data_IF_283989223747
#
_entry.id   IF_283989223747
#
_cell.length_a   1.000
_cell.length_b   1.000
_cell.length_c   1.000
_cell.angle_alpha   90.00
_cell.angle_beta   90.00
_cell.angle_gamma   90.00
#
_symmetry.space_group_name_H-M   'P 1'
#
loop_
_entity.id
_entity.type
_entity.pdbx_description
1 polymer ?
#
# COMPACT_ATOMS: atom_id res chain seq x y z
N UNK A 1 -18.13 -15.93 -12.45
CA UNK A 1 -16.31 -15.53 -12.14
C UNK A 1 -16.30 -13.95 -11.20
N UNK A 2 -16.05 -14.15 -9.79
CA UNK A 2 -15.61 -13.42 -9.48
C UNK A 2 -15.25 -11.71 -9.81
N UNK A 3 -16.39 -10.33 -9.95
CA UNK A 3 -15.21 -9.83 -10.44
C UNK A 3 -15.03 -8.12 -9.87
N UNK A 4 -14.16 -7.65 -9.84
CA UNK A 4 -13.91 -6.44 -8.91
C UNK A 4 -15.19 -5.49 -9.45
N UNK A 5 -16.07 -5.07 -8.06
CA UNK A 5 -17.12 -4.08 -8.16
C UNK A 5 -16.59 -2.54 -7.95
N UNK A 6 -15.82 -2.63 -6.61
CA UNK A 6 -16.03 -1.52 -6.13
C UNK A 6 -14.51 -1.36 -5.23
N UNK A 7 -13.86 -0.15 -6.08
CA UNK A 7 -12.40 0.16 -4.21
C UNK A 7 -12.80 1.22 -3.91
N UNK A 8 -12.70 1.02 -1.97
CA UNK A 8 -12.93 2.01 -1.36
C UNK A 8 -11.29 2.22 -0.59
N UNK A 9 -10.69 3.91 -0.55
CA UNK A 9 -9.71 4.22 0.02
C UNK A 9 -9.90 4.69 1.25
N UNK A 10 -9.12 4.64 2.46
CA UNK A 10 -9.46 5.48 3.49
C UNK A 10 -7.97 5.59 3.80
N UNK A 11 -7.53 6.93 4.50
CA UNK A 11 -6.62 7.46 5.52
C UNK A 11 -7.29 7.79 6.67
N UNK A 12 -6.26 7.04 7.68
CA UNK A 12 -6.51 7.00 8.49
C UNK A 12 -5.23 8.09 9.40
N UNK A 13 -5.51 9.43 10.28
CA UNK A 13 -4.54 10.06 10.61
C UNK A 13 -4.52 9.69 12.23
N UNK A 14 -3.23 9.64 12.88
CA UNK A 14 -2.90 9.64 14.16
C UNK A 14 -3.32 10.73 14.86
N UNK A 15 -4.35 11.13 15.36
CA UNK A 15 -4.52 12.32 16.25
C UNK A 15 -4.75 11.86 18.11
N UNK A 16 -3.57 10.81 17.99
CA UNK A 16 -3.66 10.27 19.79
C UNK A 16 -2.06 10.91 20.37
N UNK A 17 -1.70 10.55 21.15
CA UNK A 17 -0.72 11.09 22.07
C UNK A 17 0.62 10.42 21.20
N UNK A 18 1.77 10.71 20.81
CA UNK A 18 3.08 10.65 20.13
C UNK A 18 4.56 10.70 21.52
N UNK A 19 4.90 10.61 21.00
CA UNK A 19 6.36 10.32 21.60
C UNK A 19 7.18 11.49 21.18
N UNK A 20 7.17 12.67 22.25
CA UNK A 20 8.00 14.12 21.67
C UNK A 20 9.92 14.07 20.48
N UNK A 21 9.65 14.25 19.58
CA UNK A 21 10.78 14.41 18.96
C UNK A 21 12.01 14.72 19.62
N UNK A 22 12.65 14.28 19.44
CA UNK A 22 14.59 14.36 20.11
C UNK A 22 15.20 14.40 18.98
N UNK A 23 16.31 15.22 19.49
CA UNK A 23 17.60 15.90 18.54
C UNK A 23 18.70 14.41 18.25
N UNK A 24 19.08 14.87 17.06
CA UNK A 24 20.25 14.02 16.50
C UNK A 24 20.13 12.34 16.90
N UNK A 25 18.54 12.15 16.83
CA UNK A 25 17.95 10.98 16.83
C UNK A 25 17.88 10.02 15.60
N UNK A 26 18.00 10.54 14.29
CA UNK A 26 18.01 9.42 13.25
C UNK A 26 18.13 10.70 11.98
N UNK A 27 19.41 10.22 11.40
CA UNK A 27 19.42 10.68 10.33
C UNK A 27 19.21 10.43 9.10
N UNK A 28 18.43 11.67 8.48
CA UNK A 28 17.74 11.69 7.20
C UNK A 28 17.96 12.85 6.30
N UNK A 29 17.90 12.79 4.92
CA UNK A 29 18.03 13.85 3.58
C UNK A 29 17.87 14.66 3.87
N UNK A 30 16.95 15.07 4.89
CA UNK A 30 16.81 17.07 5.09
C UNK A 30 18.02 17.70 5.93
N UNK A 31 18.91 17.07 6.68
CA UNK A 31 19.63 17.03 7.58
C UNK A 31 20.86 18.31 6.86
N UNK A 32 20.87 17.95 5.72
CA UNK A 32 21.66 19.02 4.85
C UNK A 32 20.78 20.41 4.54
N UNK A 33 20.05 20.80 5.24
CA UNK A 33 19.04 21.67 4.92
C UNK A 33 19.33 22.41 6.35
N UNK A 34 18.92 23.68 6.29
CA UNK A 34 19.37 24.71 7.81
C UNK A 34 17.78 24.34 8.48
N UNK A 35 17.14 24.07 8.37
CA UNK A 35 15.79 23.77 9.38
C UNK A 35 16.19 23.55 10.38
N UNK A 36 15.20 24.48 11.96
CA UNK A 36 15.15 24.23 13.21
C UNK A 36 14.40 23.40 13.80
N UNK A 37 13.67 22.52 12.75
CA UNK A 37 12.18 21.97 13.23
C UNK A 37 12.92 20.59 13.33
N UNK A 38 11.51 19.73 14.04
CA UNK A 38 11.93 18.26 13.73
C UNK A 38 12.75 17.69 12.16
N UNK A 39 13.84 17.14 12.28
CA UNK A 39 14.45 16.72 11.15
C UNK A 39 13.62 15.70 10.84
N UNK A 40 13.05 14.95 11.32
CA UNK A 40 12.11 13.57 11.01
C UNK A 40 10.54 13.86 10.64
N UNK A 41 10.16 15.10 10.82
CA UNK A 41 8.99 15.78 10.58
C UNK A 41 8.69 15.39 9.27
N UNK A 42 9.17 15.49 8.17
CA UNK A 42 8.89 14.97 7.35
C UNK A 42 8.95 13.06 6.38
N UNK A 43 9.38 12.66 7.64
CA UNK A 43 9.45 11.41 7.07
C UNK A 43 8.39 10.52 8.57
N UNK A 44 8.38 11.00 9.12
CA UNK A 44 7.44 10.31 10.20
C UNK A 44 5.81 9.39 9.72
N UNK A 45 5.64 8.60 10.06
CA UNK A 45 4.28 7.83 9.33
C UNK A 45 3.18 8.20 10.29
N UNK A 46 2.45 9.20 10.70
CA UNK A 46 1.17 9.89 11.60
C UNK A 46 -0.07 9.52 11.02
N UNK A 47 0.31 9.22 9.32
CA UNK A 47 -0.87 8.84 8.88
C UNK A 47 -0.57 7.38 7.79
N UNK A 48 -1.74 6.55 7.78
CA UNK A 48 -2.04 5.55 6.81
C UNK A 48 -3.32 5.26 6.04
N UNK A 49 -2.89 4.36 4.82
CA UNK A 49 -3.96 4.40 3.44
C UNK A 49 -4.47 2.90 3.91
N UNK A 50 -5.46 2.69 3.87
CA UNK A 50 -6.31 1.75 3.78
C UNK A 50 -6.54 1.45 2.59
N UNK A 51 -6.71 0.48 1.87
CA UNK A 51 -7.25 0.00 0.60
C UNK A 51 -8.29 -1.09 0.31
N UNK A 52 -9.84 -1.16 0.35
CA UNK A 52 -10.04 -2.07 0.46
C UNK A 52 -10.95 -2.10 -1.00
N UNK A 53 -10.50 -3.67 -1.63
CA UNK A 53 -11.24 -3.77 -3.37
C UNK A 53 -12.38 -5.06 -2.68
N UNK A 54 -13.46 -5.04 -3.20
CA UNK A 54 -14.53 -6.04 -2.91
C UNK A 54 -14.91 -6.15 -4.32
N UNK A 55 -15.39 -7.68 -4.55
CA UNK A 55 -15.36 -8.42 -5.29
C UNK A 55 -17.61 -7.86 -5.86
N UNK A 56 -18.18 -8.38 -6.95
CA UNK A 56 -19.40 -8.56 -6.52
C UNK A 56 -20.52 -9.60 -5.88
N UNK A 57 -19.78 -10.92 -5.50
CA UNK A 57 -19.77 -11.48 -4.78
C UNK A 57 -19.67 -11.39 -3.24
N UNK A 58 -19.32 -9.99 -2.68
CA UNK A 58 -18.74 -9.56 -1.22
C UNK A 58 -18.02 -9.70 -1.00
N UNK A 59 -16.84 -10.37 -1.39
CA UNK A 59 -15.38 -10.63 -0.81
C UNK A 59 -14.79 -9.14 -0.99
N UNK A 60 -14.04 -8.84 0.51
CA UNK A 60 -13.19 -7.68 0.35
C UNK A 60 -11.65 -8.14 0.54
N UNK A 61 -10.76 -7.84 -0.35
CA UNK A 61 -9.57 -8.00 0.10
C UNK A 61 -8.74 -6.80 0.63
N UNK A 62 -8.12 -6.51 1.85
CA UNK A 62 -7.09 -5.41 2.05
C UNK A 62 -6.22 -5.17 2.07
N UNK A 63 -5.34 -4.07 1.08
CA UNK A 63 -4.41 -3.70 1.10
C UNK A 63 -4.00 -2.19 1.53
N UNK A 64 -2.56 -1.93 1.79
CA UNK A 64 -2.23 -0.30 2.43
C UNK A 64 -0.89 0.04 1.47
N UNK A 65 -0.67 1.33 2.20
CA UNK A 65 0.40 2.02 1.94
C UNK A 65 0.61 3.51 3.12
N UNK A 66 1.69 3.64 3.09
CA UNK A 66 2.18 4.63 4.00
C UNK A 66 2.84 6.03 3.48
N UNK A 67 3.57 5.96 2.23
CA UNK A 67 4.12 7.21 1.50
C UNK A 67 2.65 7.98 1.19
N UNK A 68 3.12 9.18 1.85
CA UNK A 68 1.85 10.61 0.93
C UNK A 68 0.19 10.22 0.87
N UNK A 69 -0.08 9.16 2.19
CA UNK A 69 -1.42 8.38 2.05
C UNK A 69 -2.45 8.80 1.39
N UNK A 70 -3.00 10.75 1.52
CA UNK A 70 -4.08 11.55 0.69
C UNK A 70 -3.71 11.58 -0.71
N UNK A 71 -2.44 11.51 -1.05
CA UNK A 71 -2.13 12.05 -2.96
C UNK A 71 -2.19 10.49 -3.12
N UNK A 72 -1.70 9.58 -2.19
CA UNK A 72 -1.84 8.06 -2.81
C UNK A 72 -3.54 7.61 -2.94
N UNK A 73 -3.89 7.94 -2.02
CA UNK A 73 -5.77 7.94 -2.18
C UNK A 73 -6.15 8.65 -3.73
N UNK A 74 -5.85 9.49 -3.60
CA UNK A 74 -6.58 10.07 -5.06
C UNK A 74 -5.59 9.65 -5.58
N UNK A 75 -4.53 10.01 -5.79
CA UNK A 75 -4.17 8.34 -7.23
C UNK A 75 -5.59 7.21 -7.62
N UNK A 76 -5.33 6.65 -6.49
CA UNK A 76 -6.26 5.26 -6.54
C UNK A 76 -7.74 5.38 -7.30
N UNK A 77 -8.23 6.78 -6.49
CA UNK A 77 -9.73 7.29 -6.55
C UNK A 77 -9.24 7.65 -8.04
N UNK A 78 -8.60 8.49 -8.53
CA UNK A 78 -8.91 9.26 -10.23
C UNK A 78 -8.16 8.44 -11.35
N UNK A 79 -7.56 7.69 -11.05
CA UNK A 79 -7.01 7.26 -12.39
C UNK A 79 -6.92 5.65 -12.08
N UNK A 80 -6.72 5.11 -11.01
CA UNK A 80 -6.25 3.85 -11.01
C UNK A 80 -7.79 2.69 -11.03
N UNK A 81 -8.55 3.22 -10.27
CA UNK A 81 -9.93 2.67 -9.89
C UNK A 81 -10.38 2.02 -11.13
N UNK A 82 -10.88 3.25 -12.13
CA UNK A 82 -11.60 2.88 -13.44
C UNK A 82 -10.47 1.39 -14.42
N UNK A 83 -9.58 1.28 -13.79
CA UNK A 83 -9.16 0.21 -14.84
C UNK A 83 -9.09 -1.08 -14.17
N UNK A 84 -9.57 -1.29 -13.00
CA UNK A 84 -9.39 -2.37 -11.97
C UNK A 84 -10.80 -2.97 -11.88
N UNK A 85 -12.09 -1.80 -11.87
CA UNK A 85 -13.38 -2.45 -11.92
C UNK A 85 -13.77 -2.74 -12.56
N UNK A 86 -14.31 -3.72 -12.69
CA UNK A 86 -15.21 -5.22 -13.57
C UNK A 86 -14.33 -6.05 -13.99
N UNK A 87 -12.64 -6.32 -13.23
CA UNK A 87 -11.77 -7.35 -14.02
C UNK A 87 -12.07 -8.28 -13.15
N UNK A 88 -11.46 -9.52 -13.65
CA UNK A 88 -11.21 -10.73 -12.93
C UNK A 88 -9.85 -10.50 -11.69
N UNK A 89 -10.03 -10.66 -10.55
CA UNK A 89 -8.71 -11.10 -9.99
C UNK A 89 -7.40 -11.39 -10.16
N UNK A 90 -7.61 -12.71 -10.46
CA UNK A 90 -7.18 -13.69 -11.24
C UNK A 90 -6.33 -13.10 -12.21
N UNK A 91 -6.66 -12.04 -12.67
CA UNK A 91 -5.71 -11.12 -14.29
C UNK A 91 -4.72 -10.44 -13.48
N UNK A 92 -4.14 -10.89 -12.55
CA UNK A 92 -3.62 -9.78 -11.44
C UNK A 92 -2.22 -9.59 -12.11
N UNK A 93 -1.45 -10.23 -12.67
CA UNK A 93 -0.54 -9.61 -13.38
C UNK A 93 -0.73 -8.65 -14.85
N UNK A 94 -1.41 -8.89 -15.39
CA UNK A 94 -2.24 -7.75 -16.35
C UNK A 94 -2.74 -6.75 -15.31
N UNK A 95 -3.74 -6.53 -14.69
CA UNK A 95 -4.49 -5.64 -14.21
C UNK A 95 -3.07 -4.90 -13.49
N UNK A 96 -2.20 -5.41 -13.18
CA UNK A 96 -0.46 -4.99 -12.68
C UNK A 96 0.07 -4.04 -13.96
N UNK A 97 0.27 -4.55 -14.80
CA UNK A 97 0.46 -4.04 -16.15
C UNK A 97 -0.06 -3.16 -17.15
N UNK A 98 -1.23 -3.34 -16.86
CA UNK A 98 -2.56 -2.09 -17.19
C UNK A 98 -2.04 -0.75 -16.40
N UNK A 99 -2.14 -1.06 -15.00
CA UNK A 99 -1.86 0.17 -14.28
C UNK A 99 -0.88 0.81 -14.24
N UNK A 100 0.24 -0.04 -14.57
CA UNK A 100 1.88 0.37 -15.04
C UNK A 100 1.74 0.74 -16.06
N UNK A 101 1.84 0.80 -17.08
CA UNK A 101 1.45 1.08 -18.24
C UNK A 101 0.65 2.53 -18.66
N UNK A 102 -0.37 2.38 -18.20
CA UNK A 102 -1.70 3.70 -18.37
C UNK A 102 -0.99 4.80 -17.41
N UNK A 103 -0.08 4.75 -16.59
CA UNK A 103 0.45 5.84 -16.04
C UNK A 103 1.76 5.82 -15.91
N UNK A 104 2.60 4.91 -16.54
CA UNK A 104 4.08 5.12 -17.08
C UNK A 104 4.81 6.80 -17.03
N UNK A 105 4.13 7.59 -18.17
CA UNK A 105 4.58 9.01 -17.86
C UNK A 105 4.96 9.66 -16.66
N UNK A 106 4.10 9.44 -15.64
CA UNK A 106 4.44 10.29 -14.13
C UNK A 106 4.34 8.99 -13.37
N UNK A 107 3.46 7.86 -12.56
CA UNK A 107 3.41 6.70 -12.02
C UNK A 107 4.89 5.44 -11.78
N UNK A 108 5.49 5.85 -13.22
CA UNK A 108 6.46 4.44 -12.93
C UNK A 108 7.59 4.38 -12.04
N UNK A 109 7.66 5.20 -10.66
CA UNK A 109 8.34 5.83 -9.08
C UNK A 109 7.42 6.54 -8.33
N UNK A 110 7.44 6.35 -7.30
CA UNK A 110 7.26 7.20 -6.18
C UNK A 110 5.49 7.20 -6.15
N UNK A 111 4.69 7.86 -5.84
CA UNK A 111 2.90 7.86 -5.84
C UNK A 111 2.35 7.06 -6.96
N UNK A 112 2.67 6.74 -7.71
CA UNK A 112 1.58 5.85 -8.72
C UNK A 112 2.22 4.52 -8.33
N UNK A 113 3.18 4.35 -8.42
CA UNK A 113 3.92 2.73 -7.63
C UNK A 113 3.59 2.19 -6.17
N UNK A 114 3.21 3.13 -5.42
CA UNK A 114 2.86 3.56 -4.10
C UNK A 114 1.32 2.71 -3.86
N UNK A 115 0.57 3.79 -4.62
CA UNK A 115 -0.68 3.36 -5.65
C UNK A 115 -1.34 2.50 -6.00
N UNK A 116 -0.33 1.76 -6.65
CA UNK A 116 -0.65 0.41 -7.55
C UNK A 116 -0.52 -1.10 -6.38
N UNK A 117 0.70 -0.50 -5.58
CA UNK A 117 1.21 -1.41 -4.25
C UNK A 117 0.19 -1.89 -3.42
N UNK A 118 -0.76 -1.03 -3.08
CA UNK A 118 -1.87 -0.83 -1.86
C UNK A 118 -2.91 -1.57 -2.62
N UNK A 119 -3.43 -1.61 -4.50
CA UNK A 119 -4.75 -2.19 -5.31
C UNK A 119 -3.61 -3.41 -5.23
N UNK A 120 -2.42 -3.90 -5.21
CA UNK A 120 -2.03 -5.08 -5.63
C UNK A 120 -2.36 -6.34 -5.15
N UNK A 121 -1.99 -5.64 -3.59
CA UNK A 121 -1.96 -6.07 -2.08
C UNK A 121 -3.51 -6.68 -1.77
N UNK A 122 -4.26 -5.89 -1.86
CA UNK A 122 -5.78 -6.06 -1.84
C UNK A 122 -6.24 -7.35 -2.79
N UNK A 123 -6.09 -7.08 -3.75
CA UNK A 123 -5.88 -8.37 -5.20
C UNK A 123 -5.20 -9.35 -4.63
N UNK A 124 -4.31 -9.82 -4.08
CA UNK A 124 -3.61 -10.94 -3.35
C UNK A 124 -4.56 -11.65 -2.17
N UNK A 125 -5.27 -10.61 -1.51
CA UNK A 125 -5.93 -10.96 -0.27
C UNK A 125 -7.47 -11.56 -1.07
N UNK A 126 -7.58 -10.80 -1.64
CA UNK A 126 -9.19 -11.28 -2.79
C UNK A 126 -8.80 -12.54 -3.35
N UNK A 127 -7.49 -12.99 -4.10
CA UNK A 127 -7.03 -14.31 -4.57
C UNK A 127 -6.92 -15.52 -3.01
N UNK A 128 -6.71 -14.94 -2.13
CA UNK A 128 -6.59 -15.89 -1.17
C UNK A 128 -7.97 -15.96 -0.10
N UNK A 129 -9.21 -15.67 -0.13
CA UNK A 129 -10.19 -15.66 0.30
C UNK A 129 -10.87 -16.50 -0.46
N UNK A 130 -10.89 -16.08 -2.08
CA UNK A 130 -11.67 -17.17 -3.25
C UNK A 130 -11.21 -18.34 -2.99
N UNK A 131 -10.02 -18.47 -3.04
CA UNK A 131 -9.01 -19.72 -3.17
C UNK A 131 -9.05 -20.71 -1.64
N UNK A 132 -9.89 -20.08 -0.59
CA UNK A 132 -9.41 -19.91 1.33
C UNK A 132 -8.09 -20.57 1.09
N UNK A 133 -7.18 -19.72 1.02
CA UNK A 133 -5.25 -19.94 1.25
C UNK A 133 -5.29 -18.64 1.58
N UNK A 134 -4.21 -19.24 2.37
CA UNK A 134 -3.32 -17.81 2.58
C UNK A 134 -2.47 -17.68 1.72
N UNK A 135 -2.10 -16.34 1.31
CA UNK A 135 -1.52 -15.93 0.26
C UNK A 135 -0.29 -16.40 0.14
N UNK A 136 0.84 -16.41 0.96
CA UNK A 136 1.76 -17.45 1.24
C UNK A 136 1.66 -18.89 0.23
N UNK A 137 0.57 -19.21 0.55
CA UNK A 137 0.48 -21.05 -0.23
C UNK A 137 0.64 -20.75 -1.61
N UNK A 138 0.04 -19.43 -2.44
CA UNK A 138 0.08 -19.14 -3.98
C UNK A 138 1.23 -18.68 -4.33
N UNK A 139 1.99 -18.35 -3.63
CA UNK A 139 3.06 -18.19 -3.62
C UNK A 139 4.29 -18.68 -3.31
N UNK A 140 4.16 -20.23 -3.67
CA UNK A 140 4.58 -21.26 -3.66
C UNK A 140 5.07 -22.43 -2.06
N UNK A 141 4.30 -21.40 -1.10
CA UNK A 141 4.20 -22.37 -0.18
C UNK A 141 5.48 -22.09 0.97
N UNK A 142 5.34 -23.25 2.26
CA UNK A 142 6.19 -22.95 3.47
C UNK A 142 7.74 -23.17 3.32
N UNK A 143 8.62 -23.00 3.17
CA UNK A 143 10.25 -22.62 2.56
C UNK A 143 10.57 -23.19 4.18
N UNK A 144 9.89 -22.46 5.48
CA UNK A 144 10.67 -22.43 6.61
C UNK A 144 9.57 -22.92 7.52
N UNK A 145 9.84 -23.56 8.74
CA UNK A 145 9.01 -23.66 10.11
C UNK A 145 8.51 -22.38 10.77
N UNK A 146 9.18 -21.37 10.94
CA UNK A 146 9.32 -20.40 11.36
C UNK A 146 10.27 -19.09 10.79
N UNK A 147 9.74 -17.57 10.35
CA UNK A 147 10.34 -16.54 10.07
C UNK A 147 11.40 -15.60 11.50
N UNK A 148 12.53 -15.51 11.28
CA UNK A 148 13.61 -15.11 11.86
C UNK A 148 13.88 -13.79 11.79
N UNK A 149 13.64 -12.96 12.86
CA UNK A 149 13.21 -11.59 12.57
C UNK A 149 14.69 -10.93 13.28
N UNK A 150 14.78 -9.72 12.96
CA UNK A 150 15.83 -8.83 13.92
C UNK A 150 15.22 -7.58 14.45
N UNK A 151 15.66 -7.16 15.46
CA UNK A 151 15.07 -5.78 16.32
C UNK A 151 15.26 -4.61 15.22
N UNK A 152 14.50 -4.00 14.94
CA UNK A 152 14.47 -2.82 13.71
C UNK A 152 14.41 -1.48 14.93
N UNK A 153 15.45 -1.25 15.25
CA UNK A 153 14.50 0.50 16.35
C UNK A 153 15.85 1.17 16.61
N UNK A 154 16.98 0.93 17.06
CA UNK A 154 17.81 1.02 17.60
C UNK A 154 18.94 2.48 16.53
N UNK A 155 18.37 3.19 16.53
CA UNK A 155 18.79 4.82 15.83
C UNK A 155 19.17 5.39 17.34
#
# INVERSE_FOLDING_TARGET
MSKIKEIRTKVYQWNGKTVPPQNNFCTNASDLLFEKSDAMGSFRFHEWLICEVETDDGIIGIGNAALAPQLVKKTIDTYLKSLVIGEDPFDYAYLWEKMYRRTHAWGRRGLGMVAISAIDIAIWDIMGKITKKPVFKLLGGRTKEKIPVYASKLY
#
